data_IF_451622200647
#
_entry.id   IF_451622200647
#
_cell.length_a   1.000
_cell.length_b   1.000
_cell.length_c   1.000
_cell.angle_alpha   90.00
_cell.angle_beta   90.00
_cell.angle_gamma   90.00
#
_symmetry.space_group_name_H-M   'P 1'
#
loop_
_entity.id
_entity.type
_entity.pdbx_description
1 polymer ?
#
# COMPACT_ATOMS: atom_id res chain seq x y z
N UNK A 1 45.50 9.46 -14.14
CA UNK A 1 44.38 10.82 -14.26
C UNK A 1 43.29 9.80 -13.85
N UNK A 2 42.18 10.36 -13.26
CA UNK A 2 41.11 9.67 -12.33
C UNK A 2 40.30 10.53 -13.06
N UNK A 3 38.98 9.75 -14.16
CA UNK A 3 38.29 11.16 -14.45
C UNK A 3 37.63 11.70 -13.53
N UNK A 4 37.74 13.23 -13.83
CA UNK A 4 37.00 14.39 -12.73
C UNK A 4 35.49 13.96 -13.13
N UNK A 5 34.70 12.94 -12.50
CA UNK A 5 33.18 13.39 -12.27
C UNK A 5 32.86 14.13 -12.93
N UNK A 6 32.10 14.04 -14.49
CA UNK A 6 31.26 15.26 -14.51
C UNK A 6 30.05 15.90 -13.72
N UNK A 7 30.26 17.47 -12.91
CA UNK A 7 29.03 17.23 -12.11
C UNK A 7 27.82 17.19 -11.97
N UNK A 8 27.18 16.69 -13.33
CA UNK A 8 26.11 16.16 -13.89
C UNK A 8 26.16 14.67 -13.37
N UNK A 9 26.79 13.81 -13.25
CA UNK A 9 26.86 13.00 -13.47
C UNK A 9 27.12 12.66 -11.69
N UNK A 10 27.82 13.37 -11.02
CA UNK A 10 27.56 13.56 -9.39
C UNK A 10 26.16 13.97 -8.85
N UNK A 11 25.77 15.15 -9.53
CA UNK A 11 24.06 15.11 -9.07
C UNK A 11 23.21 13.54 -9.71
N UNK A 12 23.60 13.46 -10.43
CA UNK A 12 22.73 12.04 -10.87
C UNK A 12 22.40 10.78 -9.71
N UNK A 13 24.36 10.62 -9.37
CA UNK A 13 24.42 9.36 -8.44
C UNK A 13 23.93 9.90 -6.71
N UNK A 14 24.09 11.43 -6.49
CA UNK A 14 23.85 11.82 -5.46
C UNK A 14 21.93 11.53 -4.89
N UNK A 15 21.32 12.39 -6.08
CA UNK A 15 19.87 11.95 -6.28
C UNK A 15 19.25 10.62 -5.73
N UNK A 16 20.01 9.58 -6.63
CA UNK A 16 19.55 8.98 -6.79
C UNK A 16 19.62 7.61 -5.13
N UNK A 17 21.32 7.81 -4.86
CA UNK A 17 21.24 7.64 -3.49
C UNK A 17 20.44 8.02 -2.49
N UNK A 18 20.65 9.83 -2.35
CA UNK A 18 19.65 9.94 -1.15
C UNK A 18 17.82 9.51 -1.05
N UNK A 19 17.28 9.83 -2.07
CA UNK A 19 15.94 9.60 -2.73
C UNK A 19 15.85 7.63 -1.75
N UNK A 20 16.76 7.22 -2.42
CA UNK A 20 16.77 5.45 -1.99
C UNK A 20 17.14 5.53 -0.52
N UNK A 21 17.79 5.92 0.23
CA UNK A 21 18.40 5.56 0.98
C UNK A 21 17.04 6.09 2.38
N UNK A 22 16.67 7.36 2.05
CA UNK A 22 14.67 7.52 2.57
C UNK A 22 14.15 6.68 2.24
N UNK A 23 13.50 6.31 0.73
CA UNK A 23 12.81 4.98 0.93
C UNK A 23 13.58 3.80 1.57
N UNK A 24 14.61 3.51 2.05
CA UNK A 24 15.12 2.30 2.67
C UNK A 24 14.75 2.38 3.82
N UNK A 25 14.74 3.20 4.41
CA UNK A 25 14.97 3.73 5.63
C UNK A 25 13.11 3.73 6.37
N UNK A 26 12.64 4.34 5.71
CA UNK A 26 10.79 4.32 5.62
C UNK A 26 10.52 2.73 5.45
N UNK A 27 11.27 1.87 4.37
CA UNK A 27 11.09 0.49 4.04
C UNK A 27 11.38 -0.40 5.70
N UNK A 28 12.98 0.33 6.08
CA UNK A 28 12.97 -0.71 7.23
C UNK A 28 12.24 -0.48 8.39
N UNK A 29 11.11 0.66 8.61
CA UNK A 29 10.45 1.30 9.62
C UNK A 29 9.28 0.59 9.72
N UNK A 30 8.98 0.63 8.21
CA UNK A 30 7.48 -0.64 7.69
C UNK A 30 7.75 -1.96 8.41
N UNK A 31 9.06 -2.78 8.14
CA UNK A 31 9.11 -4.06 8.07
C UNK A 31 9.73 -4.02 9.75
N UNK A 32 9.93 -3.27 10.11
CA UNK A 32 10.36 -2.74 11.65
C UNK A 32 8.94 -3.27 12.25
N UNK A 33 8.15 -1.78 12.07
CA UNK A 33 6.66 -2.06 12.97
C UNK A 33 5.80 -3.24 12.51
N UNK A 34 6.34 -3.96 11.58
CA UNK A 34 5.20 -5.03 11.10
C UNK A 34 5.88 -6.67 11.75
N UNK A 35 7.02 -6.34 11.77
CA UNK A 35 7.91 -7.57 12.57
C UNK A 35 7.51 -7.37 14.66
N UNK A 36 7.50 -6.16 14.80
CA UNK A 36 7.39 -5.69 16.34
C UNK A 36 5.90 -6.37 16.70
N UNK A 37 5.25 -5.74 15.80
CA UNK A 37 3.61 -6.20 15.87
C UNK A 37 3.59 -7.25 16.09
N UNK A 38 3.97 -7.96 15.05
CA UNK A 38 4.15 -9.88 15.16
C UNK A 38 4.93 -10.56 16.38
N UNK A 39 6.01 -9.92 16.70
CA UNK A 39 6.91 -10.47 17.78
C UNK A 39 5.80 -10.09 19.11
N UNK A 40 5.05 -8.98 19.52
CA UNK A 40 4.97 -8.59 20.70
C UNK A 40 4.14 -9.73 21.53
N UNK A 41 4.34 -10.58 22.39
CA UNK A 41 2.92 -11.02 22.79
C UNK A 41 1.75 -10.45 23.88
N UNK A 42 2.33 -9.26 24.54
CA UNK A 42 1.38 -8.32 24.96
C UNK A 42 0.59 -7.94 24.18
N UNK A 43 0.93 -7.42 23.10
CA UNK A 43 0.11 -7.05 22.08
C UNK A 43 -0.84 -7.81 21.29
N UNK A 44 -0.09 -9.38 20.97
CA UNK A 44 -1.04 -10.10 20.53
C UNK A 44 -1.95 -11.17 21.90
N UNK A 45 -1.82 -10.61 23.15
CA UNK A 45 -2.64 -10.92 24.07
C UNK A 45 -3.95 -10.54 24.49
N UNK A 46 -3.73 -8.83 23.96
CA UNK A 46 -4.70 -7.93 23.79
C UNK A 46 -5.61 -8.51 22.49
N UNK A 47 -4.73 -8.89 21.78
CA UNK A 47 -5.53 -8.84 20.37
C UNK A 47 -6.01 -10.21 19.86
N UNK A 48 -5.75 -11.65 20.95
CA UNK A 48 -6.14 -12.58 20.67
C UNK A 48 -7.56 -12.67 21.31
N UNK A 49 -7.12 -11.70 22.35
CA UNK A 49 -8.63 -11.20 23.68
C UNK A 49 -9.94 -10.98 22.23
N UNK A 50 -9.52 -10.44 21.03
CA UNK A 50 -10.03 -9.35 20.40
C UNK A 50 -10.23 -10.64 18.75
N UNK A 51 -9.44 -11.42 19.17
CA UNK A 51 -9.79 -12.54 17.93
C UNK A 51 -9.24 -11.91 16.13
N UNK A 52 -8.84 -11.35 16.02
CA UNK A 52 -7.93 -10.91 15.12
C UNK A 52 -7.20 -11.37 13.55
N UNK A 53 -7.67 -12.39 12.21
CA UNK A 53 -7.18 -12.99 11.52
C UNK A 53 -6.59 -12.11 10.59
N UNK A 54 -7.87 -11.28 9.91
CA UNK A 54 -6.93 -10.42 8.51
C UNK A 54 -6.22 -9.14 9.22
N UNK A 55 -6.02 -8.95 10.68
CA UNK A 55 -5.06 -7.83 10.74
C UNK A 55 -3.55 -8.70 10.97
N UNK A 56 -3.67 -10.03 10.76
CA UNK A 56 -1.95 -10.78 10.33
C UNK A 56 -1.98 -10.76 8.70
N UNK A 57 -3.18 -10.82 8.13
CA UNK A 57 -3.09 -10.45 6.44
C UNK A 57 -2.11 -8.87 6.44
N UNK A 58 -2.99 -7.63 6.95
CA UNK A 58 -3.00 -6.72 6.92
C UNK A 58 -1.00 -6.60 7.45
N UNK A 59 -0.69 -6.82 8.68
CA UNK A 59 1.12 -7.00 9.00
C UNK A 59 1.57 -8.25 7.85
N UNK A 60 1.31 -9.30 7.26
CA UNK A 60 2.16 -9.42 6.63
C UNK A 60 2.56 -9.23 5.38
N UNK A 61 1.04 -8.16 4.92
CA UNK A 61 1.27 -7.43 3.85
C UNK A 61 2.20 -6.45 3.91
N UNK A 62 2.29 -5.81 5.09
CA UNK A 62 2.98 -4.72 5.70
C UNK A 62 4.27 -5.06 5.69
N UNK A 63 4.52 -6.57 6.21
CA UNK A 63 6.55 -7.21 6.20
C UNK A 63 6.53 -7.15 4.74
N UNK A 64 5.60 -7.99 4.00
CA UNK A 64 6.15 -8.39 2.54
C UNK A 64 6.52 -6.71 2.11
N UNK A 65 5.75 -5.97 1.70
CA UNK A 65 6.01 -4.35 1.21
C UNK A 65 7.24 -3.76 1.75
N UNK A 66 7.44 -4.06 2.98
CA UNK A 66 8.86 -3.24 3.58
C UNK A 66 9.96 -4.02 3.01
N UNK A 67 9.91 -5.35 2.83
CA UNK A 67 10.73 -6.49 2.60
C UNK A 67 10.84 -5.78 1.21
N UNK A 68 10.18 -5.82 0.28
CA UNK A 68 9.91 -5.63 -1.37
C UNK A 68 10.60 -4.07 -1.20
N UNK A 69 10.50 -3.09 -0.26
CA UNK A 69 11.11 -2.04 -0.83
C UNK A 69 12.75 -1.82 -0.38
N UNK A 70 12.73 -2.66 0.74
CA UNK A 70 14.13 -2.47 1.36
C UNK A 70 15.30 -3.08 0.13
N UNK A 71 14.78 -4.14 -0.39
CA UNK A 71 15.36 -4.61 -1.51
C UNK A 71 15.73 -3.65 -3.35
N UNK A 72 14.23 -3.23 -3.47
CA UNK A 72 14.35 -2.38 -4.62
C UNK A 72 15.27 -1.33 -4.10
N UNK A 73 15.25 -0.10 -2.83
CA UNK A 73 15.83 0.47 -2.78
C UNK A 73 17.59 0.12 -2.50
N UNK A 74 17.98 -0.70 -2.02
CA UNK A 74 19.11 -1.21 -1.92
C UNK A 74 19.76 -1.47 -2.89
N UNK A 75 19.28 -2.10 -4.41
CA UNK A 75 19.62 -1.92 -5.78
C UNK A 75 20.21 -0.22 -6.37
N UNK A 76 18.88 0.35 -5.97
CA UNK A 76 19.07 1.91 -6.37
C UNK A 76 20.16 2.82 -5.50
N UNK A 77 20.41 2.47 -4.36
CA UNK A 77 21.48 2.80 -3.53
C UNK A 77 22.91 2.61 -3.73
N UNK A 78 22.90 0.86 -3.61
CA UNK A 78 24.53 0.54 -4.17
C UNK A 78 24.78 0.76 -5.63
N UNK A 79 23.75 0.56 -6.67
CA UNK A 79 24.01 0.84 -8.17
C UNK A 79 24.45 2.15 -8.36
N UNK A 80 23.73 2.95 -7.45
CA UNK A 80 24.69 4.28 -7.66
C UNK A 80 25.96 4.81 -7.32
N UNK A 81 26.15 4.10 -5.37
CA UNK A 81 26.87 3.96 -4.71
C UNK A 81 28.49 3.05 -5.12
N UNK A 82 28.37 2.17 -5.95
CA UNK A 82 29.00 1.33 -6.19
C UNK A 82 29.80 1.24 -8.00
N UNK A 83 28.69 1.97 -8.41
CA UNK A 83 28.57 2.31 -10.11
C UNK A 83 28.87 0.94 -10.75
N UNK A 84 27.84 0.19 -10.35
CA UNK A 84 27.57 -0.86 -11.10
C UNK A 84 26.62 -0.84 -11.51
N UNK A 85 26.75 -1.37 -13.09
CA UNK A 85 25.80 -1.04 -14.48
C UNK A 85 24.60 -2.31 -14.24
N UNK A 86 25.19 -3.38 -13.74
CA UNK A 86 24.25 -4.60 -13.38
C UNK A 86 22.99 -4.27 -12.79
N UNK A 87 23.12 -3.68 -11.00
CA UNK A 87 22.84 -3.13 -10.06
C UNK A 87 21.29 -1.72 -10.47
N UNK A 88 22.54 -1.43 -10.84
CA UNK A 88 21.41 -0.08 -12.04
C UNK A 88 20.53 -0.39 -12.95
N UNK A 89 20.45 -1.44 -13.71
CA UNK A 89 19.90 -2.20 -14.98
C UNK A 89 18.67 -2.65 -14.11
N UNK A 90 18.93 -3.66 -12.94
CA UNK A 90 17.79 -4.22 -12.21
C UNK A 90 17.30 -3.44 -11.65
N UNK A 91 17.51 -1.89 -10.95
CA UNK A 91 16.80 -0.85 -10.32
C UNK A 91 15.72 -0.59 -11.52
N UNK A 92 16.45 -0.60 -12.50
CA UNK A 92 15.91 0.59 -13.71
C UNK A 92 14.85 -0.75 -14.05
N UNK A 93 14.74 -1.60 -14.29
CA UNK A 93 13.66 -2.68 -14.85
C UNK A 93 12.37 -2.63 -13.71
N UNK A 94 12.88 -2.66 -12.39
CA UNK A 94 12.32 -2.68 -11.31
C UNK A 94 10.97 -1.76 -11.30
N UNK A 95 11.73 -0.61 -11.14
CA UNK A 95 11.33 1.01 -11.61
C UNK A 95 10.07 0.98 -12.48
N UNK A 96 10.33 0.55 -13.78
CA UNK A 96 9.54 0.55 -15.08
C UNK A 96 8.41 -0.01 -14.91
N UNK A 97 8.46 -1.65 -14.17
CA UNK A 97 7.29 -2.36 -13.87
C UNK A 97 6.85 -2.06 -13.23
N UNK A 98 7.14 -1.02 -11.60
CA UNK A 98 6.28 -0.27 -10.64
C UNK A 98 5.71 0.68 -11.51
N UNK A 99 5.80 1.55 -11.88
CA UNK A 99 5.62 2.63 -13.00
C UNK A 99 4.19 2.12 -13.99
N UNK A 100 3.74 0.65 -14.25
CA UNK A 100 3.21 -0.36 -15.39
C UNK A 100 2.09 -0.44 -13.99
N UNK A 101 2.68 -1.06 -13.07
CA UNK A 101 1.68 -1.45 -12.34
C UNK A 101 0.71 -0.52 -11.42
N UNK A 102 1.49 0.94 -11.34
CA UNK A 102 0.65 1.89 -10.80
C UNK A 102 -0.14 2.75 -11.61
N UNK A 103 0.49 2.84 -13.25
CA UNK A 103 -0.91 3.31 -14.24
C UNK A 103 -1.75 2.58 -14.75
N UNK A 104 -1.36 0.80 -14.70
CA UNK A 104 -2.62 -0.08 -14.07
C UNK A 104 -3.83 -0.18 -13.84
N UNK A 105 -3.47 0.47 -12.36
CA UNK A 105 -4.33 0.17 -11.07
C UNK A 105 -5.10 1.67 -11.31
N UNK A 106 -4.26 2.69 -11.38
CA UNK A 106 -5.21 3.81 -11.93
C UNK A 106 -5.85 4.32 -12.78
N UNK A 107 -5.53 2.94 -14.01
CA UNK A 107 -6.55 3.45 -15.04
C UNK A 107 -7.62 2.07 -14.66
N UNK A 108 -7.46 1.02 -14.16
CA UNK A 108 -8.68 0.04 -13.49
C UNK A 108 -9.26 1.09 -12.46
N UNK A 109 -8.66 1.61 -11.53
CA UNK A 109 -10.00 2.89 -10.84
C UNK A 109 -10.39 3.43 -11.70
N UNK A 110 -9.89 4.42 -12.56
CA UNK A 110 -10.59 5.44 -13.65
C UNK A 110 -11.59 4.67 -14.36
N UNK A 111 -11.85 3.49 -14.78
CA UNK A 111 -12.60 2.78 -15.89
C UNK A 111 -13.69 2.07 -14.97
N UNK A 112 -13.67 1.60 -13.81
CA UNK A 112 -14.61 1.16 -12.84
C UNK A 112 -15.11 2.76 -11.42
N UNK A 113 -14.54 3.99 -12.06
CA UNK A 113 -14.91 5.45 -11.68
C UNK A 113 -16.20 5.75 -11.87
N UNK A 114 -17.18 5.18 -13.06
CA UNK A 114 -18.59 4.96 -12.97
C UNK A 114 -18.91 4.25 -10.78
N UNK A 115 -19.37 5.08 -10.22
CA UNK A 115 -19.38 4.70 -8.65
C UNK A 115 -20.32 3.99 -8.51
N UNK A 116 -21.04 3.25 -9.69
CA UNK A 116 -21.70 2.01 -9.12
C UNK A 116 -21.10 0.40 -8.88
N UNK A 117 -20.23 -0.10 -9.90
CA UNK A 117 -19.47 -0.89 -10.45
C UNK A 117 -17.97 -0.80 -9.40
N UNK A 118 -17.48 0.38 -8.77
CA UNK A 118 -16.61 -0.02 -7.69
C UNK A 118 -17.40 -0.41 -6.27
N UNK A 119 -18.93 0.49 -6.28
CA UNK A 119 -19.39 0.58 -4.96
C UNK A 119 -19.53 -1.35 -4.86
N UNK A 120 -20.01 -2.36 -6.31
CA UNK A 120 -20.37 -3.65 -6.78
C UNK A 120 -19.69 -4.09 -5.91
N UNK A 121 -17.88 -3.94 -6.29
CA UNK A 121 -16.97 -4.57 -5.99
C UNK A 121 -16.54 -4.53 -4.18
N UNK A 122 -16.93 -3.31 -3.76
CA UNK A 122 -16.34 -2.94 -2.45
C UNK A 122 -17.73 -3.73 -1.26
N UNK A 123 -18.75 -3.78 -2.17
CA UNK A 123 -19.89 -4.57 -1.55
C UNK A 123 -20.06 -6.00 -1.20
N UNK A 124 -19.60 -6.78 -2.58
CA UNK A 124 -18.96 -7.89 -2.60
C UNK A 124 -17.86 -8.37 -2.00
N UNK A 125 -16.90 -7.45 -1.52
CA UNK A 125 -15.76 -7.19 -0.70
C UNK A 125 -16.24 -7.67 0.84
N UNK A 126 -16.85 -6.56 1.05
CA UNK A 126 -17.38 -6.64 2.72
C UNK A 126 -18.40 -7.59 2.86
N UNK A 127 -19.14 -8.14 2.06
CA UNK A 127 -20.20 -9.62 2.44
C UNK A 127 -19.28 -10.43 2.26
N UNK A 128 -18.07 -10.89 1.40
CA UNK A 128 -17.18 -12.16 1.44
C UNK A 128 -16.70 -11.93 3.11
N UNK A 129 -16.32 -10.62 3.54
CA UNK A 129 -15.67 -10.35 5.07
C UNK A 129 -16.78 -10.76 6.02
N UNK A 130 -18.12 -10.02 5.73
CA UNK A 130 -19.33 -10.79 6.60
C UNK A 130 -19.39 -11.96 6.74
N UNK A 131 -19.47 -13.06 5.72
CA UNK A 131 -19.32 -14.51 5.54
C UNK A 131 -18.43 -14.94 6.44
N UNK A 132 -17.08 -14.56 6.01
CA UNK A 132 -16.09 -14.96 7.02
C UNK A 132 -15.59 -14.82 8.25
N UNK A 133 -16.48 -13.58 8.90
CA UNK A 133 -16.38 -13.59 10.14
C UNK A 133 -17.51 -14.52 11.04
N UNK A 134 -18.98 -14.82 10.09
CA UNK A 134 -19.59 -15.95 10.69
C UNK A 134 -19.10 -17.07 11.02
N UNK A 135 -17.99 -17.31 10.30
CA UNK A 135 -17.30 -18.34 10.41
C UNK A 135 -15.69 -18.49 11.04
N UNK A 136 -15.48 -17.41 11.54
CA UNK A 136 -14.68 -16.80 12.57
C UNK A 136 -14.57 -16.52 14.29
N UNK A 137 -16.03 -17.10 14.55
CA UNK A 137 -16.22 -16.63 15.59
C UNK A 137 -15.92 -16.10 15.86
N UNK A 138 -16.46 -14.25 15.99
CA UNK A 138 -14.98 -13.29 16.87
C UNK A 138 -13.81 -12.86 16.12
N UNK A 139 -13.76 -14.13 15.28
CA UNK A 139 -11.90 -13.21 14.58
C UNK A 139 -12.08 -12.34 13.54
N UNK A 140 -11.12 -12.01 12.66
CA UNK A 140 -10.80 -10.65 12.19
C UNK A 140 -11.88 -10.19 11.10
N UNK A 141 -12.75 -11.70 10.69
CA UNK A 141 -13.66 -10.62 9.64
C UNK A 141 -14.50 -10.00 10.51
N UNK A 142 -14.83 -10.58 11.61
CA UNK A 142 -16.13 -9.80 12.34
C UNK A 142 -15.43 -8.10 13.22
N UNK A 143 -14.04 -8.35 13.26
CA UNK A 143 -13.39 -7.32 13.70
C UNK A 143 -13.11 -5.92 13.14
N UNK A 144 -12.65 -6.04 12.07
CA UNK A 144 -12.47 -5.43 10.79
C UNK A 144 -13.75 -4.72 10.37
N UNK A 145 -15.09 -5.85 10.36
CA UNK A 145 -16.52 -5.45 9.87
C UNK A 145 -16.76 -4.71 10.89
N UNK A 146 -16.57 -4.47 12.34
CA UNK A 146 -16.84 -3.43 13.50
C UNK A 146 -16.08 -2.19 13.41
N UNK A 147 -15.29 -2.16 12.81
CA UNK A 147 -14.44 -0.88 13.19
C UNK A 147 -14.59 0.03 11.89
N UNK A 148 -15.28 -0.88 11.06
CA UNK A 148 -15.42 -0.33 9.25
C UNK A 148 -17.03 0.31 9.46
N UNK A 149 -17.88 -0.60 10.59
CA UNK A 149 -19.63 -0.14 10.52
C UNK A 149 -19.03 1.02 11.19
N UNK A 150 -18.05 0.57 12.29
CA UNK A 150 -18.11 1.82 13.23
C UNK A 150 -17.69 3.21 12.88
N UNK A 151 -16.57 3.27 12.15
CA UNK A 151 -15.87 4.39 11.39
C UNK A 151 -16.22 5.13 10.41
N UNK A 152 -17.15 4.23 9.42
CA UNK A 152 -17.91 4.60 8.25
C UNK A 152 -19.38 4.77 8.65
N UNK A 153 -19.98 4.94 9.81
CA UNK A 153 -21.13 4.98 9.80
C UNK A 153 -22.30 4.28 9.01
N UNK A 154 -21.61 3.00 8.76
CA UNK A 154 -22.53 2.14 7.82
C UNK A 154 -23.07 0.43 8.31
N UNK A 155 -23.77 -0.18 7.89
CA UNK A 155 -23.96 -1.92 8.14
C UNK A 155 -24.00 -2.59 7.28
N UNK A 156 -23.78 -3.92 7.01
CA UNK A 156 -23.70 -4.93 6.23
C UNK A 156 -22.94 -4.28 4.61
N UNK A 157 -23.18 -4.78 3.82
CA UNK A 157 -22.32 -4.57 2.13
C UNK A 157 -23.59 -3.81 1.38
N UNK A 158 -24.56 -4.39 1.62
CA UNK A 158 -25.69 -2.98 0.69
C UNK A 158 -26.45 -2.20 1.87
N UNK A 159 -26.89 -2.99 2.75
CA UNK A 159 -27.34 -2.87 3.98
C UNK A 159 -27.40 -3.69 5.25
N UNK A 160 -28.12 -3.56 6.38
CA UNK A 160 -28.62 -4.33 7.07
C UNK A 160 -29.16 -5.55 6.81
N UNK A 161 -29.70 -5.70 5.82
CA UNK A 161 -30.85 -7.36 5.31
C UNK A 161 -29.48 -8.24 5.02
N UNK A 162 -28.30 -7.54 4.70
CA UNK A 162 -27.29 -8.83 4.47
C UNK A 162 -26.78 -9.22 6.41
N UNK A 163 -27.62 -9.37 7.26
CA UNK A 163 -27.51 -10.03 8.61
C UNK A 163 -28.43 -10.34 8.48
N UNK A 164 -29.42 -11.48 9.15
CA UNK A 164 -30.24 -11.57 9.80
C UNK A 164 -30.56 -11.23 10.99
N UNK A 165 -32.58 -11.00 11.10
CA UNK A 165 -32.84 -9.73 11.97
C UNK A 165 -32.91 -9.81 13.34
N UNK A 166 -32.05 -11.05 13.62
CA UNK A 166 -32.00 -11.22 15.07
C UNK A 166 -30.47 -11.53 15.42
N UNK A 167 -29.23 -11.15 14.27
CA UNK A 167 -27.87 -11.52 14.48
C UNK A 167 -27.44 -9.86 13.35
N UNK A 168 -27.98 -8.67 14.01
CA UNK A 168 -27.58 -7.65 13.03
C UNK A 168 -26.20 -6.82 14.49
N UNK A 169 -24.96 -7.06 13.98
CA UNK A 169 -24.13 -6.58 15.38
C UNK A 169 -24.47 -4.90 16.05
N UNK A 170 -24.19 -4.85 16.91
CA UNK A 170 -24.24 -3.72 17.84
C UNK A 170 -23.23 -2.83 16.94
N UNK A 171 -22.41 -3.04 16.61
CA UNK A 171 -21.48 -1.98 15.42
C UNK A 171 -22.35 -1.44 14.23
N UNK A 172 -23.03 -2.14 14.17
CA UNK A 172 -24.21 -1.29 13.22
C UNK A 172 -25.46 -0.44 13.36
N UNK A 173 -25.45 0.31 14.69
CA UNK A 173 -25.73 1.15 15.70
C UNK A 173 -25.10 2.10 15.93
N UNK A 174 -25.76 3.17 16.11
CA UNK A 174 -25.10 4.58 17.01
C UNK A 174 -24.82 4.42 18.34
N UNK A 175 -24.05 4.20 19.07
CA UNK A 175 -23.35 4.49 20.16
C UNK A 175 -24.47 5.57 21.69
N UNK A 176 -24.96 6.31 20.42
CA UNK A 176 -25.72 7.80 21.10
C UNK A 176 -27.26 7.69 20.99
N UNK A 177 -27.54 6.88 19.99
CA UNK A 177 -28.93 6.63 19.69
C UNK A 177 -29.36 5.54 19.56
N UNK A 178 -28.75 4.43 19.81
CA UNK A 178 -28.94 3.21 19.63
C UNK A 178 -29.63 3.09 17.85
N UNK A 179 -29.72 3.85 17.10
CA UNK A 179 -29.59 3.70 15.64
C UNK A 179 -28.87 2.86 14.80
N UNK A 180 -29.84 2.05 14.23
CA UNK A 180 -28.95 1.30 13.30
C UNK A 180 -28.76 2.42 11.79
N UNK A 181 -27.41 1.86 11.33
CA UNK A 181 -27.19 2.41 10.46
C UNK A 181 -27.97 1.84 9.19
N UNK A 182 -28.45 2.84 8.14
CA UNK A 182 -29.16 2.45 6.91
C UNK A 182 -28.52 2.33 5.61
N UNK A 183 -27.04 2.95 5.79
CA UNK A 183 -26.24 2.63 4.67
C UNK A 183 -25.77 1.60 4.77
N UNK A 184 -25.83 1.04 3.45
CA UNK A 184 -24.16 0.16 2.94
C UNK A 184 -22.40 0.24 3.29
N UNK A 185 -21.96 -0.63 3.82
CA UNK A 185 -20.75 0.00 4.07
C UNK A 185 -19.79 0.23 2.74
N UNK A 186 -20.44 -0.60 1.26
CA UNK A 186 -19.85 -0.52 0.13
C UNK A 186 -20.45 0.96 -0.30
N UNK A 187 -20.76 1.63 -0.24
CA UNK A 187 -21.70 3.19 -0.40
C UNK A 187 -20.71 3.96 0.34
N UNK A 188 -20.67 4.11 1.69
CA UNK A 188 -19.89 4.55 2.35
C UNK A 188 -18.62 4.65 2.37
N UNK A 189 -18.19 3.53 1.88
CA UNK A 189 -16.45 3.64 1.07
C UNK A 189 -16.14 4.58 0.37
N UNK A 190 -17.47 4.06 -0.38
CA UNK A 190 -16.84 5.23 -1.91
C UNK A 190 -17.09 6.11 -1.51
N UNK A 191 -17.93 6.87 -1.00
CA UNK A 191 -18.58 8.01 -0.67
C UNK A 191 -17.04 9.04 0.57
N UNK A 192 -16.23 7.91 1.14
CA UNK A 192 -15.03 8.41 1.73
C UNK A 192 -13.96 8.32 0.73
N UNK A 193 -13.85 7.63 -0.24
CA UNK A 193 -12.48 7.48 -1.43
C UNK A 193 -12.90 8.55 -1.53
N UNK A 194 -13.96 8.94 -2.23
CA UNK A 194 -14.43 10.00 -3.25
C UNK A 194 -14.08 11.57 -2.89
N UNK A 195 -14.37 11.50 -1.49
CA UNK A 195 -13.98 12.88 -0.84
C UNK A 195 -12.55 12.74 -0.19
N UNK A 196 -11.99 11.57 -0.25
CA UNK A 196 -9.86 11.68 -0.25
C UNK A 196 -9.93 11.74 -1.23
N UNK A 197 -9.88 11.34 -2.43
CA UNK A 197 -9.44 11.24 -3.42
C UNK A 197 -8.83 12.02 -4.40
N UNK A 198 -8.84 13.43 -3.90
CA UNK A 198 -7.75 14.76 -4.08
C UNK A 198 -6.52 14.49 -3.73
N UNK A 199 -6.65 13.70 -2.21
CA UNK A 199 -5.17 13.77 -1.32
C UNK A 199 -4.96 12.51 -1.89
N UNK A 200 -5.18 11.63 -2.43
CA UNK A 200 -4.96 9.94 -2.83
C UNK A 200 -4.13 10.29 -3.73
N UNK A 201 -4.97 10.72 -5.16
CA UNK A 201 -4.60 10.88 -6.39
C UNK A 201 -3.42 11.86 -6.34
N UNK A 202 -3.21 12.97 -5.66
CA UNK A 202 -1.86 14.14 -5.19
C UNK A 202 -0.75 13.09 -5.18
N UNK A 203 -0.78 12.13 -3.93
CA UNK A 203 0.27 10.89 -3.44
C UNK A 203 0.63 10.27 -4.47
N UNK A 204 -0.23 9.60 -5.42
CA UNK A 204 0.47 9.09 -6.40
C UNK A 204 0.87 9.89 -7.29
N UNK A 205 0.55 11.38 -7.62
CA UNK A 205 1.15 11.51 -9.27
C UNK A 205 2.49 12.27 -8.66
N UNK A 206 2.34 12.60 -6.94
CA UNK A 206 4.37 12.37 -6.73
C UNK A 206 4.87 11.61 -6.65
N UNK A 207 4.25 10.63 -6.00
CA UNK A 207 4.86 8.94 -6.42
C UNK A 207 5.73 8.64 -7.43
N UNK A 208 4.87 9.21 -8.78
CA UNK A 208 5.22 8.65 -10.15
C UNK A 208 6.01 9.85 -10.73
N UNK A 209 5.63 11.00 -10.25
CA UNK A 209 6.61 11.82 -10.76
C UNK A 209 8.14 11.51 -10.17
N UNK A 210 8.47 11.09 -9.02
CA UNK A 210 9.41 10.93 -8.47
C UNK A 210 10.38 9.59 -9.15
N UNK A 211 9.39 8.62 -9.49
CA UNK A 211 9.68 7.63 -9.82
C UNK A 211 10.20 7.56 -11.45
N UNK A 212 9.38 8.50 -11.99
CA UNK A 212 9.95 9.03 -13.60
C UNK A 212 11.32 9.42 -13.02
N UNK A 213 11.47 10.69 -12.56
CA UNK A 213 12.86 11.18 -12.51
C UNK A 213 14.35 10.51 -11.86
N UNK A 214 13.84 9.39 -11.33
CA UNK A 214 14.86 8.19 -10.93
C UNK A 214 14.97 7.27 -11.67
N UNK A 215 14.17 7.13 -13.02
CA UNK A 215 14.47 5.93 -14.42
C UNK A 215 15.00 6.99 -15.28
N UNK A 216 14.84 8.21 -15.33
CA UNK A 216 15.39 8.96 -16.41
C UNK A 216 17.33 8.99 -15.89
N UNK A 217 17.51 9.48 -14.53
CA UNK A 217 18.58 9.46 -14.05
C UNK A 217 19.32 7.91 -14.18
N UNK A 218 18.43 7.62 -13.43
CA UNK A 218 19.20 5.91 -13.70
C UNK A 218 19.28 5.46 -14.94
N UNK A 219 18.83 5.55 -15.92
CA UNK A 219 18.70 5.06 -17.39
C UNK A 219 19.96 5.45 -18.04
N UNK A 220 20.02 7.56 -17.65
CA UNK A 220 21.30 8.01 -18.54
C UNK A 220 23.09 7.70 -17.78
N UNK A 221 22.76 7.36 -16.33
CA UNK A 221 23.88 6.88 -15.56
C UNK A 221 24.22 5.60 -16.02
N UNK A 222 23.21 4.72 -16.10
CA UNK A 222 23.84 3.39 -16.90
C UNK A 222 24.58 2.98 -18.10
N UNK A 223 23.70 4.12 -18.76
CA UNK A 223 24.58 4.37 -20.23
C UNK A 223 26.05 5.07 -19.96
N UNK A 224 26.56 5.94 -18.82
CA UNK A 224 27.70 6.43 -18.72
C UNK A 224 28.40 5.33 -18.78
N UNK A 225 27.88 4.48 -17.46
CA UNK A 225 29.08 3.73 -17.18
C UNK A 225 29.12 2.69 -17.79
N UNK A 226 28.03 2.63 -18.85
CA UNK A 226 28.65 1.01 -19.63
C UNK A 226 29.59 1.69 -21.05
N UNK A 227 29.16 2.95 -21.72
CA UNK A 227 30.61 3.73 -22.37
C UNK A 227 31.80 3.54 -21.40
N UNK A 228 31.78 3.77 -19.93
CA UNK A 228 32.80 4.46 -19.54
C UNK A 228 33.23 2.64 -19.52
N UNK A 229 32.90 1.35 -18.89
CA UNK A 229 33.58 -0.14 -19.11
C UNK A 229 33.78 -0.59 -20.80
N UNK A 230 33.60 0.23 -21.78
CA UNK A 230 33.73 -0.42 -23.25
C UNK A 230 35.42 0.16 -23.54
N UNK A 231 35.32 1.49 -23.15
CA UNK A 231 37.09 2.09 -23.54
C UNK A 231 38.09 1.49 -22.56
N UNK A 232 37.88 0.73 -21.99
CA UNK A 232 38.82 -0.31 -21.04
C UNK A 232 39.41 -1.78 -21.45
#
# INVERSE_FOLDING_TARGET
MAPQADPVTAIMKYTIFTVNLIVWLLGGAILGIGIWIRADSDFWEYHRALDIPQYYQACYVAIALGVIILIISFFGCCGAALDSPCMLFTYFVILVFVVVMELAAAGLVWKHANGEKFQEFLTESIKDQIEKSKLDGGGASARFVELLQLHLECCGGYDKNDYHLDDIPQSCSSDRTNNVFIHGCGENIRRYLEQKAGTIGGISLGLVLVQILCLIFTGVLFCTLREDSKDY
#
